data_IF_183774494310
#
_entry.id   IF_183774494310
#
_cell.length_a   1.000
_cell.length_b   1.000
_cell.length_c   1.000
_cell.angle_alpha   90.00
_cell.angle_beta   90.00
_cell.angle_gamma   90.00
#
_symmetry.space_group_name_H-M   'P 1'
#
loop_
_entity.id
_entity.type
_entity.pdbx_description
1 polymer ?
#
# COMPACT_ATOMS: atom_id res chain seq x y z
N UNK A 1 30.25 2.18 -3.57
CA UNK A 1 28.96 1.53 -4.10
C UNK A 1 27.85 2.02 -2.38
N UNK A 2 26.88 2.62 -2.62
CA UNK A 2 26.37 3.22 -1.07
C UNK A 2 25.34 2.10 -0.80
N UNK A 3 25.28 1.61 0.89
CA UNK A 3 25.47 0.86 1.31
C UNK A 3 23.62 0.96 1.19
N UNK A 4 23.03 0.50 0.50
CA UNK A 4 21.25 -0.23 0.70
C UNK A 4 21.36 -1.30 1.91
N UNK A 5 20.44 -0.80 2.53
CA UNK A 5 19.70 -1.86 3.50
C UNK A 5 18.33 -2.22 3.65
N UNK A 6 18.10 -3.20 3.09
CA UNK A 6 16.62 -3.77 3.16
C UNK A 6 16.42 -4.60 4.22
N UNK A 7 14.98 -4.25 5.23
CA UNK A 7 13.90 -4.50 6.08
C UNK A 7 13.32 -5.62 5.60
N UNK A 8 13.52 -6.75 5.90
CA UNK A 8 12.51 -7.76 4.92
C UNK A 8 11.49 -8.08 6.42
N UNK A 9 10.23 -8.10 5.35
CA UNK A 9 8.98 -8.38 6.01
C UNK A 9 8.43 -9.70 5.20
N UNK A 10 8.40 -10.68 5.80
CA UNK A 10 7.47 -11.83 5.43
C UNK A 10 5.80 -11.78 5.74
N UNK A 11 5.50 -11.76 4.64
CA UNK A 11 3.97 -12.45 4.53
C UNK A 11 3.70 -14.04 3.86
N UNK A 12 2.92 -14.31 5.23
CA UNK A 12 2.30 -15.49 5.36
C UNK A 12 1.42 -15.77 5.13
N UNK A 13 0.35 -16.61 3.96
CA UNK A 13 -0.54 -17.03 3.73
C UNK A 13 -0.81 -18.53 4.10
N UNK A 14 -1.74 -19.06 4.62
CA UNK A 14 -1.91 -20.75 5.02
C UNK A 14 -1.69 -21.35 3.47
N UNK A 15 -1.14 -22.16 3.38
CA UNK A 15 -0.84 -22.71 2.54
C UNK A 15 -0.31 -22.64 0.95
N UNK A 16 0.23 -21.42 1.25
CA UNK A 16 0.88 -20.51 0.06
C UNK A 16 2.65 -19.94 0.44
N UNK A 17 3.25 -20.19 -1.10
CA UNK A 17 4.23 -19.52 -0.64
C UNK A 17 4.88 -18.30 0.41
N UNK A 18 5.80 -18.22 1.16
CA UNK A 18 6.00 -17.09 1.56
C UNK A 18 6.20 -15.98 0.99
N UNK A 19 6.08 -14.94 0.54
CA UNK A 19 6.54 -14.26 0.52
C UNK A 19 6.96 -12.89 1.23
N UNK A 20 7.89 -11.63 0.32
CA UNK A 20 9.01 -10.57 1.39
C UNK A 20 8.84 -9.67 0.78
N UNK A 21 8.41 -9.00 1.65
CA UNK A 21 8.38 -6.96 1.36
C UNK A 21 9.49 -6.74 1.81
N UNK A 22 10.55 -6.13 0.41
CA UNK A 22 11.68 -5.25 1.27
C UNK A 22 11.25 -3.69 1.30
N UNK A 23 11.19 -3.62 2.55
CA UNK A 23 11.58 -1.78 3.23
C UNK A 23 13.12 -1.72 2.74
N UNK A 24 13.35 -0.44 1.61
CA UNK A 24 14.76 -0.35 1.45
C UNK A 24 14.87 1.31 2.13
N UNK A 25 16.13 0.99 2.56
CA UNK A 25 17.06 2.33 2.72
C UNK A 25 17.65 2.62 2.40
N UNK A 26 17.82 4.04 1.33
CA UNK A 26 18.96 4.24 0.55
C UNK A 26 19.80 5.29 0.97
N UNK A 27 21.20 5.29 1.05
CA UNK A 27 21.82 6.38 2.01
C UNK A 27 21.51 7.67 1.49
N UNK A 28 20.91 8.28 0.24
CA UNK A 28 20.41 9.26 0.15
C UNK A 28 19.08 9.93 0.71
N UNK A 29 18.86 8.72 1.79
CA UNK A 29 17.38 9.31 2.74
C UNK A 29 16.59 8.79 1.95
N UNK A 30 16.19 8.33 0.50
CA UNK A 30 15.05 8.01 -0.22
C UNK A 30 14.95 6.45 0.81
N UNK A 31 13.49 6.03 0.63
CA UNK A 31 12.81 4.81 1.36
C UNK A 31 11.88 4.18 0.47
N UNK A 32 11.37 3.34 -0.27
CA UNK A 32 10.36 2.84 -0.67
C UNK A 32 10.42 1.07 -0.09
N UNK A 33 8.91 0.83 -0.56
CA UNK A 33 8.69 -0.51 -0.15
C UNK A 33 8.54 -1.58 -1.93
N UNK A 34 8.57 -2.76 -1.63
CA UNK A 34 8.60 -3.59 -2.90
C UNK A 34 8.17 -4.94 -2.59
N UNK A 35 7.44 -5.66 -3.15
CA UNK A 35 7.14 -7.00 -3.32
C UNK A 35 8.51 -7.42 -3.75
N UNK A 36 9.39 -8.10 -3.16
CA UNK A 36 10.90 -8.84 -3.46
C UNK A 36 10.39 -10.19 -4.53
N UNK A 37 11.75 -10.25 -5.51
CA UNK A 37 11.56 -11.41 -6.08
C UNK A 37 12.61 -12.09 -5.72
N UNK A 38 11.99 -13.28 -5.11
CA UNK A 38 13.07 -14.22 -5.02
C UNK A 38 13.89 -14.37 -6.11
N UNK A 39 15.45 -15.16 -5.79
CA UNK A 39 16.55 -15.25 -6.52
C UNK A 39 15.97 -16.95 -7.41
N UNK A 40 15.09 -17.62 -6.89
CA UNK A 40 14.76 -18.62 -7.46
C UNK A 40 12.77 -18.44 -7.53
N UNK A 41 12.25 -18.05 -8.57
CA UNK A 41 10.91 -17.57 -8.35
C UNK A 41 10.26 -19.18 -8.81
N UNK A 42 9.53 -19.50 -7.66
CA UNK A 42 9.11 -21.13 -7.63
C UNK A 42 7.65 -20.55 -9.24
N UNK A 43 6.89 -21.78 -9.50
CA UNK A 43 5.97 -21.28 -10.82
C UNK A 43 4.85 -20.69 -9.94
N UNK A 44 4.51 -19.65 -10.38
CA UNK A 44 3.65 -18.61 -9.33
C UNK A 44 2.58 -18.06 -10.70
N UNK A 45 1.26 -17.65 -10.64
CA UNK A 45 0.05 -16.75 -11.49
C UNK A 45 0.68 -15.79 -12.07
N UNK A 46 0.67 -15.26 -12.93
CA UNK A 46 0.90 -14.59 -13.99
C UNK A 46 0.97 -12.58 -13.51
N UNK A 47 -0.40 -12.52 -12.76
CA UNK A 47 -0.26 -11.07 -12.33
C UNK A 47 0.79 -11.14 -11.08
N UNK A 48 1.16 -12.02 -9.78
CA UNK A 48 1.79 -12.25 -8.85
C UNK A 48 3.17 -11.85 -9.11
N UNK A 49 3.31 -12.39 -10.60
CA UNK A 49 5.06 -12.49 -11.10
C UNK A 49 5.18 -11.06 -11.77
N UNK A 50 4.15 -10.01 -12.28
CA UNK A 50 4.35 -8.72 -12.82
C UNK A 50 4.01 -7.77 -11.64
N UNK A 51 4.01 -8.21 -10.65
CA UNK A 51 4.01 -7.69 -9.08
C UNK A 51 5.66 -7.25 -8.72
N UNK A 52 5.92 -8.45 -8.57
CA UNK A 52 7.36 -8.62 -7.93
C UNK A 52 8.56 -7.51 -8.76
N UNK A 53 9.23 -6.74 -7.22
CA UNK A 53 10.08 -6.32 -8.19
C UNK A 53 9.96 -4.98 -9.11
N UNK A 54 8.04 -4.59 -8.78
CA UNK A 54 8.05 -3.65 -9.59
C UNK A 54 7.10 -2.85 -8.69
N UNK A 55 6.13 -1.77 -9.25
CA UNK A 55 5.23 -1.04 -8.45
C UNK A 55 5.80 -0.59 -6.82
N UNK A 56 6.77 -0.03 -6.79
CA UNK A 56 7.33 0.14 -5.37
C UNK A 56 6.42 1.39 -5.20
N UNK A 57 6.18 1.63 -4.02
CA UNK A 57 5.71 2.58 -3.12
C UNK A 57 6.84 3.22 -2.67
N UNK A 58 7.27 4.47 -2.67
CA UNK A 58 8.18 5.69 -2.13
C UNK A 58 7.17 5.97 -0.35
N UNK A 59 8.11 6.04 -0.02
CA UNK A 59 7.96 7.02 1.42
C UNK A 59 8.91 7.93 1.24
N UNK A 60 8.05 9.07 1.63
CA UNK A 60 8.45 10.66 1.44
C UNK A 60 8.09 11.27 3.54
N UNK A 61 8.96 12.16 3.57
CA UNK A 61 8.80 13.41 4.14
C UNK A 61 7.33 14.08 4.16
N UNK A 62 6.71 14.18 5.15
CA UNK A 62 5.52 15.15 5.01
C UNK A 62 5.84 16.26 5.75
N UNK A 63 4.99 17.33 5.43
CA UNK A 63 5.10 19.08 6.00
C UNK A 63 5.29 18.92 7.92
N UNK A 64 5.29 17.78 8.06
CA UNK A 64 5.10 17.94 10.05
C UNK A 64 6.27 17.37 10.21
N UNK A 65 6.93 17.99 11.01
CA UNK A 65 8.13 17.05 11.44
C UNK A 65 7.47 16.10 12.47
N UNK A 66 9.16 14.88 11.67
CA UNK A 66 8.89 13.87 12.67
C UNK A 66 8.39 12.71 11.80
N UNK A 67 7.25 12.79 10.80
CA UNK A 67 6.13 12.70 10.55
C UNK A 67 6.46 12.46 8.70
N UNK A 68 5.98 11.05 8.32
CA UNK A 68 6.59 10.43 6.81
C UNK A 68 5.10 10.17 6.18
N UNK A 69 4.48 10.24 5.31
CA UNK A 69 3.89 9.76 4.06
C UNK A 69 3.57 8.71 3.36
N UNK A 70 2.90 7.99 3.05
CA UNK A 70 2.78 6.81 1.80
C UNK A 70 1.48 7.00 1.05
N UNK A 71 1.67 7.19 0.04
CA UNK A 71 0.78 6.88 -1.64
C UNK A 71 -0.09 5.78 -1.30
N UNK A 72 -1.34 6.26 -1.11
CA UNK A 72 -2.50 5.40 -0.82
C UNK A 72 -2.97 5.35 -2.52
N UNK A 73 -2.67 4.51 -3.41
CA UNK A 73 -2.86 4.06 -4.64
C UNK A 73 -3.10 2.63 -4.47
N UNK A 74 -4.23 1.91 -4.79
CA UNK A 74 -4.73 0.60 -5.03
C UNK A 74 -4.24 0.32 -6.19
N UNK A 75 -4.14 -1.17 -6.05
CA UNK A 75 -3.28 -1.53 -7.53
C UNK A 75 -4.75 -2.25 -7.61
N UNK A 76 -4.81 -2.76 -8.85
CA UNK A 76 -5.60 -3.68 -9.74
C UNK A 76 -5.45 -4.26 -10.69
N UNK A 77 -5.68 -5.48 -11.19
CA UNK A 77 -4.71 -6.54 -12.50
C UNK A 77 -5.47 -6.34 -13.77
N UNK A 78 -4.81 -5.48 -14.59
CA UNK A 78 -5.72 -5.56 -15.91
C UNK A 78 -6.13 -6.80 -16.95
N UNK A 79 -6.82 -6.72 -18.05
CA UNK A 79 -7.21 -8.01 -18.91
C UNK A 79 -5.70 -8.37 -19.17
N UNK A 80 -4.35 -7.86 -19.05
CA UNK A 80 -3.42 -8.74 -19.64
C UNK A 80 -2.36 -9.33 -18.46
N UNK A 81 -3.20 -9.67 -17.23
CA UNK A 81 -2.51 -9.89 -16.07
C UNK A 81 -1.19 -8.94 -15.46
N UNK A 82 -1.50 -7.74 -15.91
CA UNK A 82 -0.77 -6.89 -15.57
C UNK A 82 -1.00 -5.87 -14.32
N UNK A 83 -0.51 -5.89 -12.97
CA UNK A 83 -0.49 -5.10 -11.54
C UNK A 83 -0.45 -3.38 -12.16
N UNK A 84 -1.89 -2.55 -12.16
CA UNK A 84 -1.83 -1.14 -12.06
C UNK A 84 -2.44 -0.54 -10.85
N UNK A 85 -1.95 0.84 -11.16
CA UNK A 85 -2.16 1.65 -9.82
C UNK A 85 -3.42 2.43 -9.72
N UNK A 86 -4.41 2.53 -8.99
CA UNK A 86 -5.66 3.55 -9.43
C UNK A 86 -5.04 4.97 -8.26
N UNK A 87 -4.98 5.89 -8.97
CA UNK A 87 -4.20 6.96 -8.30
C UNK A 87 -4.81 7.89 -7.52
N UNK A 88 -6.40 8.38 -8.20
CA UNK A 88 -6.93 8.78 -7.50
C UNK A 88 -8.57 8.04 -7.24
N UNK A 89 -9.01 8.35 -6.51
CA UNK A 89 -10.29 7.49 -5.80
C UNK A 89 -11.34 8.74 -4.85
N UNK A 90 -12.61 7.87 -4.63
CA UNK A 90 -13.30 8.59 -3.71
C UNK A 90 -13.00 8.15 -2.37
N UNK A 91 -13.59 8.76 -1.15
CA UNK A 91 -13.30 7.93 -0.11
C UNK A 91 -13.89 6.79 -0.03
N UNK A 92 -14.92 6.53 -0.40
CA UNK A 92 -15.95 5.16 -0.79
C UNK A 92 -15.35 4.58 -1.08
N UNK A 93 -15.31 4.87 -2.42
CA UNK A 93 -14.49 3.36 -3.85
C UNK A 93 -13.11 3.12 -2.91
N UNK A 94 -12.76 4.08 -2.19
CA UNK A 94 -10.94 3.54 -1.56
C UNK A 94 -11.32 2.40 -0.05
N UNK A 95 -12.33 3.01 0.35
CA UNK A 95 -13.18 2.24 1.76
C UNK A 95 -13.40 0.47 1.22
N UNK A 96 -14.25 1.04 0.15
CA UNK A 96 -14.69 -0.47 -0.57
C UNK A 96 -13.52 -1.34 -1.40
N UNK A 97 -12.29 -0.70 -1.78
CA UNK A 97 -11.43 -1.93 -1.83
C UNK A 97 -10.62 -2.20 -1.07
N UNK A 98 -10.68 -1.55 0.32
CA UNK A 98 -9.80 -2.29 1.34
C UNK A 98 -10.68 -2.92 2.39
N UNK A 99 -11.74 -2.99 2.13
CA UNK A 99 -13.21 -2.98 3.40
C UNK A 99 -12.84 -1.64 4.27
N UNK A 100 -13.78 -1.27 4.87
CA UNK A 100 -13.87 -0.17 5.66
C UNK A 100 -13.03 -0.22 6.80
N UNK A 101 -13.70 -1.03 7.23
CA UNK A 101 -13.23 -2.15 8.69
C UNK A 101 -11.50 -1.95 8.95
N UNK A 102 -11.13 -2.66 7.67
CA UNK A 102 -9.69 -2.47 7.78
C UNK A 102 -8.90 -1.45 7.36
N UNK A 103 -9.36 -0.10 6.88
CA UNK A 103 -8.81 1.21 7.20
C UNK A 103 -9.17 2.05 7.82
N UNK A 104 -10.19 1.59 8.63
CA UNK A 104 -10.52 1.87 10.11
C UNK A 104 -9.59 1.46 11.30
N UNK A 105 -9.25 -0.08 11.09
CA UNK A 105 -8.28 -0.45 12.00
C UNK A 105 -6.40 -0.04 11.71
N UNK A 106 -6.11 0.29 10.09
CA UNK A 106 -5.21 1.07 10.05
C UNK A 106 -5.02 2.57 10.26
N UNK A 107 -5.81 3.41 10.42
CA UNK A 107 -5.94 4.74 10.48
C UNK A 107 -6.06 4.93 12.38
N UNK A 108 -6.72 3.80 13.28
CA UNK A 108 -6.60 3.67 14.34
C UNK A 108 -5.49 3.17 15.18
N UNK A 109 -4.05 3.46 14.39
CA UNK A 109 -3.06 3.02 14.90
C UNK A 109 -2.51 4.37 15.30
N UNK A 110 -1.74 4.49 16.16
CA UNK A 110 -1.17 5.47 17.00
C UNK A 110 -0.55 6.57 16.07
N UNK A 111 -1.00 7.98 15.86
CA UNK A 111 -0.23 8.55 15.02
C UNK A 111 -0.69 9.14 13.64
N UNK A 112 -1.35 7.76 13.23
CA UNK A 112 -1.54 7.04 11.84
C UNK A 112 -2.74 8.48 11.26
N UNK A 113 -2.86 8.73 10.23
CA UNK A 113 -3.65 9.58 9.70
C UNK A 113 -4.15 9.46 8.27
N UNK A 114 -5.21 9.12 7.55
CA UNK A 114 -5.58 9.22 6.73
C UNK A 114 -6.03 10.85 5.82
N UNK A 115 -5.44 10.68 4.74
CA UNK A 115 -5.80 12.48 4.22
C UNK A 115 -5.75 12.59 2.66
N UNK A 116 -6.21 13.56 2.25
CA UNK A 116 -6.12 14.02 0.69
C UNK A 116 -4.27 13.97 1.10
N UNK A 117 -4.12 13.66 0.15
CA UNK A 117 -2.23 14.21 -0.29
C UNK A 117 -1.69 15.23 -0.72
N UNK A 118 -2.52 16.18 -1.07
CA UNK A 118 -2.51 17.47 -1.42
C UNK A 118 -3.15 18.46 -0.83
N UNK A 119 -2.45 19.53 -0.30
CA UNK A 119 -3.51 20.62 0.50
C UNK A 119 -3.74 21.17 -0.73
N UNK A 120 -5.24 21.41 -1.06
CA UNK A 120 -5.59 22.16 -2.14
C UNK A 120 -7.28 22.81 -1.60
N UNK A 121 -7.88 24.16 -2.11
CA UNK A 121 -8.60 24.48 -1.64
C UNK A 121 -9.58 23.38 -2.75
N UNK A 122 -11.57 23.20 -1.71
CA UNK A 122 -12.01 22.82 -2.26
C UNK A 122 -12.14 21.35 -2.31
N UNK A 123 -10.95 20.70 -1.48
CA UNK A 123 -11.27 19.27 -1.75
C UNK A 123 -11.81 18.55 -0.66
N UNK A 124 -12.65 17.46 -1.18
CA UNK A 124 -13.61 16.85 -0.08
C UNK A 124 -12.54 16.97 1.34
N UNK A 125 -13.44 16.50 2.76
CA UNK A 125 -12.82 16.01 3.86
C UNK A 125 -12.46 14.44 3.05
N UNK A 126 -11.38 14.07 4.00
CA UNK A 126 -11.04 12.08 4.12
C UNK A 126 -11.91 12.02 5.27
N UNK A 127 -13.11 11.91 5.23
CA UNK A 127 -14.02 10.95 6.97
C UNK A 127 -14.22 8.94 6.65
N UNK A 128 -13.78 8.12 7.07
CA UNK A 128 -14.33 7.23 7.47
C UNK A 128 -15.65 7.19 7.73
N UNK A 129 -16.22 7.82 8.53
CA UNK A 129 -17.34 7.66 9.15
C UNK A 129 -18.57 8.14 8.19
N UNK A 130 -18.47 9.09 7.59
CA UNK A 130 -19.16 9.04 6.42
C UNK A 130 -18.51 9.79 5.10
N UNK A 131 -17.81 8.70 4.58
CA UNK A 131 -16.60 8.67 3.43
C UNK A 131 -17.26 9.62 1.97
N UNK A 132 -16.86 10.05 1.58
CA UNK A 132 -17.61 10.85 0.22
C UNK A 132 -17.68 10.28 -0.93
N UNK A 133 -18.39 10.12 -1.92
CA UNK A 133 -18.37 9.08 -3.19
C UNK A 133 -18.49 10.72 -4.33
N UNK A 134 -18.24 11.51 -3.98
CA UNK A 134 -18.42 12.48 -5.46
C UNK A 134 -17.15 12.84 -6.14
N UNK A 135 -15.97 13.21 -5.40
CA UNK A 135 -14.57 14.16 -6.06
C UNK A 135 -13.86 12.84 -6.17
N UNK A 136 -12.86 12.06 -6.89
CA UNK A 136 -12.00 11.44 -6.75
C UNK A 136 -11.05 12.58 -6.14
N UNK A 137 -9.99 12.02 -4.97
CA UNK A 137 -8.67 12.65 -4.96
C UNK A 137 -7.46 11.61 -4.58
N UNK A 138 -6.39 11.86 -4.33
CA UNK A 138 -5.15 11.13 -4.51
C UNK A 138 -4.72 11.25 -2.88
N UNK A 139 -5.20 9.66 -1.65
CA UNK A 139 -4.95 9.91 -0.79
C UNK A 139 -3.53 9.21 -0.33
N UNK A 140 -2.91 9.82 1.03
CA UNK A 140 -1.79 9.58 1.73
C UNK A 140 -2.23 9.05 2.85
N UNK A 141 -1.59 7.94 3.67
CA UNK A 141 -1.60 7.61 4.92
C UNK A 141 0.08 8.38 5.92
N UNK A 142 -0.38 9.14 6.61
CA UNK A 142 0.55 10.25 7.09
C UNK A 142 0.75 9.01 8.56
N UNK A 143 2.02 9.35 9.04
CA UNK A 143 2.19 8.26 10.00
C UNK A 143 3.99 8.96 10.79
N UNK A 144 3.89 8.29 11.90
CA UNK A 144 5.15 8.61 12.92
C UNK A 144 6.73 8.19 12.19
N UNK A 145 7.54 9.17 12.34
CA UNK A 145 8.49 8.32 11.07
C UNK A 145 9.36 7.13 12.09
N UNK A 146 8.88 7.23 13.10
CA UNK A 146 9.78 5.95 14.05
C UNK A 146 8.49 4.69 13.77
N UNK A 147 7.30 4.57 13.44
CA UNK A 147 6.22 3.78 12.96
C UNK A 147 7.14 2.90 11.47
N UNK A 148 7.81 1.66 11.72
CA UNK A 148 8.25 0.85 10.79
C UNK A 148 7.39 -0.15 10.25
N UNK A 149 6.42 -0.16 10.71
CA UNK A 149 5.25 -1.30 10.33
C UNK A 149 3.80 -0.74 9.60
N UNK A 150 3.65 0.14 9.76
CA UNK A 150 2.45 0.85 9.36
C UNK A 150 2.77 1.10 7.35
N UNK A 151 3.73 1.49 7.06
CA UNK A 151 4.08 1.84 5.86
C UNK A 151 4.21 0.41 5.36
N UNK A 152 4.65 -0.77 5.90
CA UNK A 152 4.45 -2.14 5.38
C UNK A 152 3.19 -2.85 5.48
N UNK A 153 2.29 -2.29 6.00
CA UNK A 153 0.62 -2.78 5.85
C UNK A 153 0.07 -2.02 4.95
N UNK A 154 0.11 -1.01 4.93
CA UNK A 154 -0.28 -0.07 4.12
C UNK A 154 -0.03 -0.23 2.57
N UNK A 155 1.45 -0.89 2.40
CA UNK A 155 1.95 -1.54 0.96
C UNK A 155 1.55 -3.00 0.78
N UNK A 156 1.26 -3.87 1.63
CA UNK A 156 1.00 -4.94 1.45
C UNK A 156 -0.82 -4.91 1.25
N UNK A 157 -1.42 -4.05 1.90
CA UNK A 157 -3.11 -3.96 1.80
C UNK A 157 -3.59 -2.91 0.58
N UNK A 158 -2.67 -2.89 0.12
CA UNK A 158 -2.84 -1.64 -1.14
C UNK A 158 -2.50 -1.83 -2.33
N UNK A 159 -1.18 -2.72 -2.14
CA UNK A 159 -0.83 -3.05 -3.52
C UNK A 159 -0.38 -4.86 -3.42
N UNK A 160 -0.12 -5.48 -2.87
CA UNK A 160 -0.53 -6.98 -2.70
C UNK A 160 -1.56 -7.47 -2.31
N UNK A 161 -2.41 -7.36 -2.26
CA UNK A 161 -3.59 -7.92 -1.28
C UNK A 161 -4.82 -7.66 -2.35
N UNK A 162 -4.83 -6.63 -3.43
CA UNK A 162 -5.94 -6.77 -4.54
C UNK A 162 -5.47 -7.88 -5.60
N UNK A 163 -3.89 -8.48 -6.28
CA UNK A 163 -3.17 -9.05 -6.77
C UNK A 163 -3.52 -10.30 -6.27
N UNK A 164 -3.68 -10.53 -4.68
CA UNK A 164 -3.38 -12.11 -4.23
C UNK A 164 -5.47 -12.68 -4.25
N UNK A 165 -5.91 -11.14 -4.06
CA UNK A 165 -7.44 -11.35 -3.87
C UNK A 165 -7.73 -11.70 -5.62
N UNK A 166 -6.88 -11.48 -6.72
CA UNK A 166 -7.63 -11.44 -8.04
C UNK A 166 -6.65 -12.87 -8.93
N UNK A 167 -6.11 -13.50 -8.11
CA UNK A 167 -5.54 -14.86 -8.19
C UNK A 167 -5.81 -15.94 -7.77
N UNK A 168 -7.08 -15.33 -6.53
CA UNK A 168 -7.59 -16.41 -6.11
C UNK A 168 -6.96 -17.38 -4.58
N UNK A 169 -5.72 -16.45 -4.11
CA UNK A 169 -4.91 -16.82 -3.33
C UNK A 169 -5.38 -16.00 -1.62
N UNK A 170 -6.44 -15.08 -1.51
CA UNK A 170 -7.37 -14.77 -0.68
C UNK A 170 -8.26 -14.68 -1.37
N UNK A 171 -10.01 -15.08 -0.58
CA UNK A 171 -10.61 -14.81 -0.50
C UNK A 171 -11.11 -13.13 -0.62
N UNK A 172 -12.75 -12.78 -1.55
CA UNK A 172 -13.11 -11.39 -0.95
C UNK A 172 -12.97 -11.68 -0.20
N UNK A 173 -13.30 -10.14 0.76
CA UNK A 173 -13.69 -9.86 1.97
C UNK A 173 -14.84 -10.37 2.16
N UNK A 174 -15.35 -11.17 3.15
CA UNK A 174 -16.85 -11.58 3.63
C UNK A 174 -16.97 -10.25 4.32
N UNK A 175 -18.46 -9.86 3.97
CA UNK A 175 -18.47 -8.04 4.71
C UNK A 175 -18.93 -8.29 6.00
#
# INVERSE_FOLDING_TARGET
MSRTSAVEWGLRLPGQPSLAVHDNHWANGERDLVLHKPTVVPEMPAALSNLHNRLRTGISLSTRPGELRVMVFPTYVDAQERPRIKKSLTTWDLANVMGLPRLEELTAREGVRLEAAFDRPDLPPVDLDDPQHEKPLQHALFFPAADDETPVVAFVRFRVVPVLRHIGWLSPDDE
#
